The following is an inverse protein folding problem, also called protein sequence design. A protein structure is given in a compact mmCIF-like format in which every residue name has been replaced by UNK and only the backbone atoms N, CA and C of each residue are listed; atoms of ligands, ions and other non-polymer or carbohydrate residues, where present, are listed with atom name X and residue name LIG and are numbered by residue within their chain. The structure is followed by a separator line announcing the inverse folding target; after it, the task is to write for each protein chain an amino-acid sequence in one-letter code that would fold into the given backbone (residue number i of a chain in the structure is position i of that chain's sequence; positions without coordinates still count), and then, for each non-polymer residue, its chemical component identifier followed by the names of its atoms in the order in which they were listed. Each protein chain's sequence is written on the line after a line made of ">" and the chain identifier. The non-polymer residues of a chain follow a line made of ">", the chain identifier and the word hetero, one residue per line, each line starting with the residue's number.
data_IF_672377085120
#
_entry.id   IF_672377085120
#
_cell.length_a   1.000
_cell.length_b   1.000
_cell.length_c   1.000
_cell.angle_alpha   90.00
_cell.angle_beta   90.00
_cell.angle_gamma   90.00
#
_symmetry.space_group_name_H-M   'P 1'
#
loop_
_entity.id
_entity.type
_entity.pdbx_description
1 polymer ?
#
# COMPACT_ATOMS: atom_id res chain seq x y z
N UNK A 1 2.74 -18.32 -10.22
CA UNK A 1 3.59 -17.13 -10.72
C UNK A 1 1.92 -16.11 -11.38
N UNK A 2 1.37 -15.40 -11.17
CA UNK A 2 0.48 -14.10 -11.82
C UNK A 2 1.39 -12.97 -12.41
N UNK A 3 0.91 -12.96 -13.79
CA UNK A 3 1.69 -12.37 -14.77
C UNK A 3 1.10 -10.64 -14.44
N UNK A 4 -0.25 -10.69 -13.62
CA UNK A 4 -0.61 -9.80 -13.03
C UNK A 4 -0.23 -8.35 -12.27
N UNK A 5 0.35 -9.27 -11.11
CA UNK A 5 0.45 -9.29 -9.62
C UNK A 5 2.20 -9.21 -9.75
N UNK A 6 2.90 -10.47 -10.02
CA UNK A 6 4.38 -10.70 -9.26
C UNK A 6 5.24 -9.61 -9.62
N UNK A 7 4.78 -8.54 -10.22
CA UNK A 7 5.84 -6.63 -10.48
C UNK A 7 5.68 -6.37 -8.90
N UNK A 8 4.62 -6.69 -8.22
CA UNK A 8 4.72 -5.89 -6.96
C UNK A 8 5.21 -6.85 -5.92
N UNK A 9 5.61 -8.04 -5.94
CA UNK A 9 6.15 -8.80 -5.03
C UNK A 9 7.16 -8.63 -4.01
N UNK A 10 8.15 -7.50 -4.88
CA UNK A 10 9.64 -7.20 -4.16
C UNK A 10 9.10 -5.80 -2.92
N UNK A 11 9.63 -6.47 -2.02
CA UNK A 11 9.20 -5.75 -0.71
C UNK A 11 10.13 -4.39 -0.42
N UNK A 12 8.86 -3.28 -0.50
CA UNK A 12 9.64 -2.30 -0.62
C UNK A 12 10.02 -1.04 0.85
N UNK A 13 10.97 -1.29 1.59
CA UNK A 13 11.09 -0.32 2.90
C UNK A 13 10.73 0.56 2.68
N UNK A 14 9.84 2.14 3.29
CA UNK A 14 9.47 2.46 3.58
C UNK A 14 10.42 3.53 4.99
N UNK A 15 11.61 4.40 4.52
CA UNK A 15 12.38 5.14 5.49
C UNK A 15 11.43 6.89 5.69
N UNK A 16 10.84 7.46 4.96
CA UNK A 16 10.45 8.69 4.61
C UNK A 16 8.96 8.54 4.07
N UNK A 17 8.67 9.78 5.07
CA UNK A 17 7.01 10.33 3.98
C UNK A 17 7.06 9.97 2.35
N UNK A 18 7.93 10.82 1.88
CA UNK A 18 7.95 11.24 0.31
C UNK A 18 7.38 9.71 -0.19
N UNK A 19 8.31 8.62 0.14
CA UNK A 19 8.28 7.73 -0.46
C UNK A 19 6.86 6.51 -0.13
N UNK A 20 6.14 6.60 1.12
CA UNK A 20 4.95 6.28 0.83
C UNK A 20 3.86 6.80 0.12
N UNK A 21 4.02 7.98 -0.03
CA UNK A 21 3.12 8.64 -0.76
C UNK A 21 3.57 8.08 -2.37
N UNK A 22 4.60 8.10 -2.65
CA UNK A 22 4.77 7.69 -4.02
C UNK A 22 4.64 6.37 -4.10
N UNK A 23 4.50 5.22 -3.27
CA UNK A 23 3.95 3.76 -3.19
C UNK A 23 2.35 4.03 -3.55
N UNK A 24 1.39 5.15 -2.77
CA UNK A 24 -0.04 5.42 -2.81
C UNK A 24 0.02 6.00 -4.01
N UNK A 25 0.30 6.59 -4.50
CA UNK A 25 0.52 6.83 -5.66
C UNK A 25 0.22 5.91 -7.06
N UNK A 26 1.02 5.48 -6.91
CA UNK A 26 1.54 4.44 -7.99
C UNK A 26 -0.06 2.47 -7.52
N UNK A 27 0.26 2.45 -6.70
CA UNK A 27 -1.59 1.74 -5.67
C UNK A 27 -2.56 1.83 -6.42
N UNK A 28 -2.71 3.54 -6.30
CA UNK A 28 -3.86 3.98 -6.56
C UNK A 28 -4.08 3.68 -8.55
N UNK A 29 -3.55 3.69 -9.40
CA UNK A 29 -3.14 3.54 -10.57
C UNK A 29 -3.32 2.19 -10.44
N UNK A 30 -2.78 1.31 -9.87
CA UNK A 30 -3.17 -0.21 -10.29
C UNK A 30 -4.62 -0.81 -10.01
N UNK A 31 -5.10 -0.03 -8.55
CA UNK A 31 -6.66 -0.30 -8.21
C UNK A 31 -7.25 0.42 -9.38
N UNK A 32 -7.30 1.42 -10.31
CA UNK A 32 -7.91 1.81 -10.99
C UNK A 32 -7.96 1.17 -12.42
N UNK A 33 -6.74 0.47 -12.85
CA UNK A 33 -6.50 -0.65 -13.70
C UNK A 33 -7.39 -2.41 -13.01
N UNK A 34 -8.15 -1.88 -12.25
CA UNK A 34 -8.53 -3.51 -11.76
C UNK A 34 -7.90 -4.76 -11.30
N UNK A 35 -6.19 -4.05 -11.16
CA UNK A 35 -4.99 -5.34 -11.13
C UNK A 35 -5.50 -5.65 -9.64
N UNK A 36 -5.83 -4.67 -8.67
CA UNK A 36 -5.65 -4.95 -7.20
C UNK A 36 -7.02 -4.51 -7.14
N UNK A 37 -7.38 -5.11 -5.95
CA UNK A 37 -8.30 -4.41 -4.81
C UNK A 37 -8.36 -4.07 -3.27
N UNK A 38 -8.93 -3.33 -2.80
CA UNK A 38 -8.49 -2.70 -1.65
C UNK A 38 -9.50 -3.79 -0.97
N UNK A 39 -9.54 -4.52 0.12
CA UNK A 39 -10.04 -5.64 0.78
C UNK A 39 -9.96 -4.65 2.79
N UNK A 40 -9.21 -4.15 3.09
CA UNK A 40 -9.47 -4.11 4.43
C UNK A 40 -8.36 -2.29 4.70
N UNK A 41 -8.70 -1.55 5.59
CA UNK A 41 -7.78 -0.51 5.35
C UNK A 41 -8.27 0.32 6.92
N UNK A 42 -7.48 1.09 7.42
CA UNK A 42 -8.03 1.87 8.77
C UNK A 42 -8.93 3.47 8.32
N UNK A 43 -8.44 3.85 6.74
CA UNK A 43 -8.69 4.95 6.53
C UNK A 43 -8.95 4.66 5.03
N UNK A 44 -9.64 6.09 4.68
CA UNK A 44 -9.95 6.15 3.10
C UNK A 44 -8.33 6.63 2.57
N UNK A 45 -7.75 5.10 1.62
CA UNK A 45 -6.94 5.19 1.19
C UNK A 45 -7.18 6.44 -0.19
N UNK A 46 -8.55 6.51 -0.78
CA UNK A 46 -8.20 7.82 -1.89
C UNK A 46 -7.66 9.18 -1.60
N UNK A 47 -8.44 9.36 -0.39
CA UNK A 47 -8.38 10.31 0.68
C UNK A 47 -5.94 11.12 0.93
N UNK A 48 -5.80 9.81 0.75
CA UNK A 48 -4.32 9.89 1.21
C UNK A 48 -3.45 10.83 -0.01
N UNK A 49 -2.54 11.98 0.25
CA UNK A 49 -2.54 12.78 -0.76
C UNK A 49 -1.32 13.62 -0.39
N UNK A 50 -0.29 13.69 -1.19
CA UNK A 50 1.01 14.08 -0.52
C UNK A 50 1.36 15.49 -0.28
N UNK A 51 1.43 16.19 1.10
CA UNK A 51 1.40 17.54 1.62
C UNK A 51 0.02 17.17 2.46
N UNK A 52 -0.47 16.71 2.26
CA UNK A 52 -1.77 16.71 3.15
C UNK A 52 -0.86 15.98 4.57
N UNK A 53 -1.75 16.07 5.99
CA UNK A 53 -1.35 15.38 7.04
C UNK A 53 -1.81 14.18 7.20
N UNK A 54 -1.06 13.07 8.16
CA UNK A 54 -1.67 11.42 7.83
C UNK A 54 -2.50 11.38 8.82
N UNK A 55 -3.71 10.98 8.78
CA UNK A 55 -4.99 10.85 9.13
C UNK A 55 -4.66 10.04 10.90
N UNK A 56 -3.34 9.42 10.86
CA UNK A 56 -3.15 8.42 12.26
C UNK A 56 -2.03 8.40 12.34
N UNK A 57 -1.52 7.75 13.24
CA UNK A 57 -0.18 7.14 13.86
C UNK A 57 0.38 6.11 13.31
N UNK A 58 -0.75 5.05 12.95
CA UNK A 58 -0.25 3.84 12.09
C UNK A 58 -1.40 3.82 11.08
N UNK A 59 -0.89 3.89 9.74
CA UNK A 59 -1.34 3.55 8.62
C UNK A 59 -1.71 2.11 8.14
N UNK A 60 -2.66 1.71 7.74
CA UNK A 60 -2.65 0.05 7.16
C UNK A 60 -3.51 -0.22 6.10
N UNK A 61 -3.26 -0.65 4.80
CA UNK A 61 -4.04 -1.00 4.10
C UNK A 61 -3.47 -2.35 3.34
N UNK A 62 -4.89 -3.08 3.24
CA UNK A 62 -4.34 -5.14 2.93
C UNK A 62 -5.36 -4.92 1.19
N UNK A 63 -4.60 -4.85 0.20
CA UNK A 63 -4.63 -5.28 -1.05
C UNK A 63 -4.77 -6.82 -1.69
N UNK A 64 -5.70 -7.12 -2.64
CA UNK A 64 -6.28 -8.20 -3.35
C UNK A 64 -5.33 -8.64 -4.43
N UNK A 65 -4.98 -9.45 -5.02
CA UNK A 65 -4.97 -9.76 -6.84
C UNK A 65 -6.10 -10.15 -7.39
N UNK A 66 -6.78 -9.34 -8.02
CA UNK A 66 -7.80 -9.80 -8.72
C UNK A 66 -8.17 -10.84 -9.63
N UNK A 67 -6.81 -11.15 -9.61
CA UNK A 67 -7.00 -12.92 -10.70
C UNK A 67 -6.17 -14.19 -9.71
N UNK A 68 -5.86 -13.49 -8.85
CA UNK A 68 -4.88 -14.56 -8.19
C UNK A 68 -4.89 -15.00 -6.78
N UNK A 69 -5.44 -13.86 -6.33
CA UNK A 69 -5.91 -13.62 -4.86
C UNK A 69 -4.45 -13.38 -3.65
N UNK A 70 -3.58 -13.37 -4.83
CA UNK A 70 -2.54 -12.88 -3.66
C UNK A 70 -2.67 -11.82 -3.05
N UNK A 71 -1.97 -11.53 -1.48
CA UNK A 71 -2.43 -10.36 -0.68
C UNK A 71 -1.08 -9.81 -0.61
N UNK A 72 -1.48 -8.19 -0.58
CA UNK A 72 -0.16 -7.07 -0.33
C UNK A 72 -0.42 -6.40 0.69
N UNK A 73 0.13 -5.86 1.34
CA UNK A 73 -0.01 -4.95 2.86
C UNK A 73 0.80 -3.98 2.57
N UNK A 74 0.26 -2.57 2.56
CA UNK A 74 0.69 -1.06 2.55
C UNK A 74 1.02 -0.57 4.07
N UNK A 75 1.64 -0.93 5.16
CA UNK A 75 1.93 -0.17 6.27
C UNK A 75 2.76 1.11 6.34
N UNK A 76 2.76 1.67 7.35
CA UNK A 76 3.72 2.79 8.14
C UNK A 76 3.39 3.26 9.47
N UNK A 77 3.92 3.82 10.13
CA UNK A 77 4.26 4.62 10.94
C UNK A 77 4.35 5.89 10.81
N UNK A 78 3.56 6.93 11.57
CA UNK A 78 3.79 8.26 10.63
C UNK A 78 4.62 9.42 11.59
N UNK A 79 4.82 9.33 12.71
CA UNK A 79 5.37 10.42 13.12
C UNK A 79 6.60 9.75 14.31
N UNK A 80 6.90 8.54 14.62
CA UNK A 80 7.43 7.77 15.65
C UNK A 80 9.02 7.00 14.52
N UNK A 81 8.94 7.45 13.50
CA UNK A 81 9.90 6.91 12.45
C UNK A 81 10.43 5.39 12.51
N UNK A 82 9.22 4.03 13.23
CA UNK A 82 10.00 3.02 12.65
C UNK A 82 9.70 2.60 11.46
N UNK A 83 8.71 3.76 10.21
CA UNK A 83 9.18 3.44 9.16
C UNK A 83 7.93 2.71 8.26
N UNK A 84 7.97 2.09 7.50
CA UNK A 84 6.83 1.15 7.33
C UNK A 84 7.64 0.39 5.63
N UNK A 85 6.22 -0.96 5.36
CA UNK A 85 6.80 -1.18 4.32
C UNK A 85 5.31 -1.57 3.25
N UNK A 86 5.91 -1.88 1.88
CA UNK A 86 5.04 -2.44 1.10
C UNK A 86 5.28 -4.21 0.76
N UNK A 87 4.83 -5.05 1.44
CA UNK A 87 5.24 -6.35 1.22
C UNK A 87 3.74 -7.16 0.60
N UNK A 88 4.48 -8.75 0.71
CA UNK A 88 2.99 -9.82 -0.07
C UNK A 88 2.90 -9.84 1.44
N UNK A 89 1.58 -10.22 1.80
CA UNK A 89 1.36 -10.00 3.10
C UNK A 89 0.82 -11.61 3.11
N UNK A 90 1.08 -12.48 4.19
CA UNK A 90 0.98 -13.98 4.78
C UNK A 90 -0.44 -14.36 5.52
N UNK A 91 -1.41 -13.19 5.64
CA UNK A 91 -2.51 -13.24 6.44
C UNK A 91 -3.40 -13.87 5.58
#
# INVERSE_FOLDING_TARGET
>A
MCNRCDGFSERINIAHPYEYFNIVEQVKEVLKQGTLEIIKGNCDFFSLQKGQPFPDDVLYHLFKCTSCNRKFELSVETYHGSGGAWDVSKL
#
